data_IF_301460962885
#
_entry.id   IF_301460962885
#
_cell.length_a   1.000
_cell.length_b   1.000
_cell.length_c   1.000
_cell.angle_alpha   90.00
_cell.angle_beta   90.00
_cell.angle_gamma   90.00
#
_symmetry.space_group_name_H-M   'P 1'
#
loop_
_entity.id
_entity.type
_entity.pdbx_description
1 polymer ?
#
# COMPACT_ATOMS: atom_id res chain seq x y z
N UNK A 1 25.04 2.29 -9.22
CA UNK A 1 23.43 1.99 -8.56
C UNK A 1 23.34 3.43 -8.38
N UNK A 2 22.16 4.52 -8.42
CA UNK A 2 21.75 5.83 -8.21
C UNK A 2 21.73 6.15 -6.45
N UNK A 3 22.02 5.55 -6.08
CA UNK A 3 21.91 5.38 -4.47
C UNK A 3 23.24 5.39 -3.71
N UNK A 4 23.63 6.28 -3.30
CA UNK A 4 25.04 6.52 -2.37
C UNK A 4 24.73 6.96 -1.03
N UNK A 5 25.87 6.98 -0.10
CA UNK A 5 25.60 7.23 0.98
C UNK A 5 26.32 9.22 1.04
N UNK A 6 25.93 9.70 2.12
CA UNK A 6 25.84 11.22 1.53
C UNK A 6 27.57 11.81 1.96
N UNK A 7 28.06 10.76 2.45
CA UNK A 7 30.08 11.16 2.72
C UNK A 7 30.50 10.79 1.37
N UNK A 8 29.99 9.88 0.16
CA UNK A 8 31.33 9.07 0.16
C UNK A 8 30.40 8.30 -1.35
N UNK A 9 30.81 7.97 -1.80
CA UNK A 9 30.24 6.97 -3.28
C UNK A 9 29.99 5.34 -3.34
N UNK A 10 30.15 5.04 -1.88
CA UNK A 10 29.38 3.76 -1.50
C UNK A 10 27.57 3.32 -1.62
N UNK A 11 27.12 2.69 -2.58
CA UNK A 11 26.21 2.28 -2.39
C UNK A 11 25.54 2.84 -0.88
N UNK A 12 24.12 2.90 -0.95
CA UNK A 12 23.47 3.38 -0.10
C UNK A 12 23.12 2.31 1.20
N UNK A 13 22.89 3.09 2.06
CA UNK A 13 22.92 1.86 3.42
C UNK A 13 21.28 2.41 4.20
N UNK A 14 20.56 1.12 4.35
CA UNK A 14 19.21 1.68 5.05
C UNK A 14 19.20 1.37 6.36
N UNK A 15 19.73 2.24 7.42
CA UNK A 15 19.67 1.95 8.58
C UNK A 15 18.47 2.95 9.32
N UNK A 16 17.37 2.41 9.53
CA UNK A 16 16.21 3.13 10.32
C UNK A 16 16.00 2.39 11.90
N UNK A 17 15.97 3.96 12.67
CA UNK A 17 15.31 3.08 14.11
C UNK A 17 13.43 3.20 14.41
N UNK A 18 13.48 1.83 14.69
CA UNK A 18 11.77 2.04 15.13
C UNK A 18 11.20 2.74 16.30
N UNK A 19 10.38 3.45 15.73
CA UNK A 19 10.09 4.73 17.34
C UNK A 19 8.44 3.98 17.70
N UNK A 20 7.72 3.47 16.62
CA UNK A 20 6.54 3.41 16.82
C UNK A 20 6.00 1.82 16.52
N UNK A 21 5.14 1.49 16.13
CA UNK A 21 4.37 0.29 15.39
C UNK A 21 4.59 -0.09 13.76
N UNK A 22 4.03 1.40 13.42
CA UNK A 22 4.83 1.64 11.98
C UNK A 22 5.71 2.11 11.72
N UNK A 23 5.85 3.05 12.31
CA UNK A 23 6.92 4.67 12.37
C UNK A 23 8.36 4.27 12.51
N UNK A 24 8.98 4.66 11.22
CA UNK A 24 10.49 4.57 11.44
C UNK A 24 11.15 5.95 11.39
N UNK A 25 12.41 6.03 11.97
CA UNK A 25 12.94 7.16 12.28
C UNK A 25 14.82 6.76 10.59
N UNK A 26 14.74 8.31 9.88
CA UNK A 26 16.06 7.43 9.08
C UNK A 26 17.73 8.19 10.19
N UNK A 27 18.15 6.74 10.43
CA UNK A 27 19.05 7.34 11.04
C UNK A 27 20.85 7.55 10.19
N UNK A 28 20.49 6.55 9.01
CA UNK A 28 21.70 6.61 7.95
C UNK A 28 20.83 7.60 6.89
N UNK A 29 21.65 8.50 6.47
CA UNK A 29 20.95 9.41 5.06
C UNK A 29 21.87 8.66 4.21
N UNK A 30 21.26 9.38 3.09
CA UNK A 30 21.87 8.42 1.74
C UNK A 30 21.56 10.07 0.49
N UNK A 31 22.06 10.02 -0.97
CA UNK A 31 22.11 10.24 -1.27
C UNK A 31 21.56 10.06 -3.09
N UNK A 32 20.25 10.40 -3.42
CA UNK A 32 20.17 9.78 -4.68
C UNK A 32 20.60 11.02 -6.15
N UNK A 33 21.33 10.21 -6.66
CA UNK A 33 20.92 11.27 -8.20
C UNK A 33 20.24 10.38 -9.06
N UNK A 34 19.28 11.52 -9.64
CA UNK A 34 18.43 11.09 -10.90
C UNK A 34 19.41 11.00 -12.37
N UNK A 35 19.09 9.67 -12.57
CA UNK A 35 19.97 9.60 -14.16
C UNK A 35 19.54 10.37 -15.10
N UNK A 36 17.71 10.76 -15.18
CA UNK A 36 17.37 11.30 -16.39
C UNK A 36 17.56 12.86 -16.27
N UNK A 37 17.85 13.57 -15.20
CA UNK A 37 17.73 15.31 -14.81
C UNK A 37 19.11 15.37 -13.95
N UNK A 38 19.90 14.59 -13.58
CA UNK A 38 21.01 14.86 -13.25
C UNK A 38 20.79 15.52 -12.00
N UNK A 39 19.98 15.55 -11.35
CA UNK A 39 19.33 16.62 -9.86
C UNK A 39 19.75 15.65 -8.79
N UNK A 40 20.00 16.23 -7.81
CA UNK A 40 20.53 14.68 -6.55
C UNK A 40 19.52 15.56 -4.97
N UNK A 41 19.42 14.61 -4.73
CA UNK A 41 18.37 14.85 -3.26
C UNK A 41 18.71 13.87 -2.17
N UNK A 42 18.76 14.60 -1.01
CA UNK A 42 19.64 13.85 0.30
C UNK A 42 18.29 13.81 0.91
N UNK A 43 18.62 12.48 1.29
CA UNK A 43 17.25 12.00 2.34
C UNK A 43 18.24 11.21 3.48
N UNK A 44 17.58 11.83 5.06
CA UNK A 44 17.14 12.74 5.29
C UNK A 44 18.33 14.14 5.30
N UNK A 45 17.04 14.81 4.31
CA UNK A 45 17.14 16.83 4.41
C UNK A 45 17.49 17.12 5.48
N UNK A 46 18.77 17.35 5.83
CA UNK A 46 18.58 17.91 7.78
C UNK A 46 18.28 19.33 7.82
N UNK A 47 17.64 20.32 6.77
CA UNK A 47 16.56 21.86 7.15
C UNK A 47 15.30 20.83 7.85
N UNK A 48 15.00 19.80 7.98
CA UNK A 48 13.90 19.64 7.80
C UNK A 48 13.77 18.73 9.52
N UNK A 49 14.39 18.85 10.11
CA UNK A 49 14.65 17.99 12.03
C UNK A 49 14.70 16.59 11.91
N UNK A 50 13.78 16.35 12.43
CA UNK A 50 13.80 14.49 12.88
C UNK A 50 12.57 13.91 12.04
N UNK A 51 12.88 13.58 10.74
CA UNK A 51 11.97 13.12 9.99
C UNK A 51 11.45 11.78 10.16
N UNK A 52 10.08 11.44 10.07
CA UNK A 52 9.54 9.63 10.53
C UNK A 52 9.21 9.66 9.01
N UNK A 53 8.98 8.39 9.00
CA UNK A 53 8.79 7.21 7.48
C UNK A 53 8.47 6.37 7.77
N UNK A 54 6.58 5.94 7.28
CA UNK A 54 6.00 4.73 7.65
C UNK A 54 6.75 3.73 6.63
N UNK A 55 7.94 3.70 6.31
CA UNK A 55 8.61 2.61 5.16
C UNK A 55 7.28 2.25 4.24
N UNK A 56 6.90 3.23 3.12
CA UNK A 56 5.89 2.73 2.17
C UNK A 56 4.77 2.16 3.06
N UNK A 57 3.85 2.85 2.85
CA UNK A 57 2.23 2.90 3.50
C UNK A 57 2.02 1.87 2.63
N UNK A 58 1.85 0.60 2.35
CA UNK A 58 0.84 -0.23 1.74
C UNK A 58 -0.02 -1.13 2.75
N UNK A 59 -0.81 -1.16 2.03
CA UNK A 59 -2.34 -1.52 2.73
C UNK A 59 -2.01 -2.84 2.95
N UNK A 60 -2.13 -3.47 4.18
CA UNK A 60 -1.86 -4.93 4.63
C UNK A 60 -2.06 -5.78 3.77
N UNK A 61 -3.64 -5.84 3.43
CA UNK A 61 -4.10 -6.56 2.25
C UNK A 61 -3.58 -6.32 0.98
N UNK A 62 -2.02 -5.66 0.70
CA UNK A 62 -1.45 -5.47 0.02
C UNK A 62 -0.14 -6.45 -0.17
N UNK A 63 -0.03 -6.59 1.19
CA UNK A 63 1.48 -7.15 1.42
C UNK A 63 2.15 -8.36 1.22
N UNK A 64 0.77 -9.12 0.71
CA UNK A 64 1.38 -10.50 -0.33
C UNK A 64 1.80 -10.40 -1.32
N UNK A 65 1.73 -9.13 -1.87
CA UNK A 65 2.19 -8.98 -3.24
C UNK A 65 3.26 -7.94 -3.29
N UNK A 66 3.69 -6.89 -2.43
CA UNK A 66 4.45 -5.94 -2.49
C UNK A 66 5.28 -6.20 -1.03
N UNK A 67 6.08 -6.78 -0.83
CA UNK A 67 6.84 -6.95 0.53
C UNK A 67 6.83 -5.45 1.22
N UNK A 68 6.86 -5.33 2.76
CA UNK A 68 7.02 -4.28 3.24
C UNK A 68 8.57 -3.46 2.87
N UNK A 69 9.39 -4.49 2.84
CA UNK A 69 10.70 -3.89 2.49
C UNK A 69 10.97 -4.73 1.42
N UNK A 70 12.17 -4.57 0.83
CA UNK A 70 12.83 -4.81 -0.45
C UNK A 70 13.63 -3.88 -1.41
N UNK A 71 14.38 -4.07 -2.32
CA UNK A 71 14.31 -3.37 -3.77
C UNK A 71 13.85 -2.24 -3.97
N UNK A 72 12.73 -1.61 -3.42
CA UNK A 72 11.74 -0.58 -3.32
C UNK A 72 11.71 0.16 -2.18
N UNK A 73 12.93 -0.18 -1.39
CA UNK A 73 12.37 0.53 0.34
C UNK A 73 13.24 2.21 -0.12
N UNK A 74 14.49 1.90 -0.62
CA UNK A 74 15.06 3.20 -1.08
C UNK A 74 14.42 3.92 -1.77
N UNK A 75 13.71 3.98 -3.25
CA UNK A 75 12.81 4.47 -3.28
C UNK A 75 11.17 5.16 -3.06
N UNK A 76 10.65 4.61 -2.13
CA UNK A 76 9.81 4.68 -1.48
C UNK A 76 10.49 5.63 -0.41
N UNK A 77 11.17 5.55 0.12
CA UNK A 77 11.84 7.05 1.45
C UNK A 77 12.16 7.86 0.96
N UNK A 78 12.78 8.30 -0.88
CA UNK A 78 12.87 9.14 -1.49
C UNK A 78 11.48 9.83 -1.80
N UNK A 79 10.49 8.98 -2.41
CA UNK A 79 9.13 9.61 -2.68
C UNK A 79 8.58 10.27 -1.51
N UNK A 80 8.31 9.54 -0.14
CA UNK A 80 7.89 10.10 0.91
C UNK A 80 8.59 11.38 1.26
N UNK A 81 10.06 11.50 1.03
CA UNK A 81 10.84 12.88 1.58
C UNK A 81 10.01 14.22 0.30
N UNK A 82 10.24 13.87 -1.02
CA UNK A 82 10.35 14.32 -2.20
C UNK A 82 8.13 14.94 -1.89
N UNK A 83 7.39 14.12 -1.47
CA UNK A 83 6.31 14.30 -1.27
C UNK A 83 5.37 15.40 0.08
N UNK A 84 6.40 14.84 1.42
CA UNK A 84 5.69 15.33 2.24
C UNK A 84 7.11 17.24 2.47
N UNK A 85 7.96 17.06 2.14
CA UNK A 85 8.77 18.49 1.72
C UNK A 85 8.56 19.36 0.64
N UNK A 86 7.36 18.68 -0.22
CA UNK A 86 7.28 19.56 -1.67
C UNK A 86 8.90 19.61 -2.40
N UNK A 87 9.74 19.22 -2.39
CA UNK A 87 10.78 19.15 -2.63
C UNK A 87 10.84 19.69 -4.19
N UNK A 88 9.85 18.95 -5.18
CA UNK A 88 9.42 18.71 -6.53
C UNK A 88 8.04 19.77 -6.57
N UNK A 89 7.97 20.73 -7.98
CA UNK A 89 7.62 21.21 -7.89
C UNK A 89 5.94 20.62 -8.40
N UNK A 90 5.56 19.24 -8.55
CA UNK A 90 4.12 18.91 -8.64
C UNK A 90 4.84 17.01 -8.49
N UNK A 91 3.72 16.70 -7.26
CA UNK A 91 3.73 15.34 -7.23
C UNK A 91 3.13 14.32 -8.33
N UNK A 92 3.11 14.98 -9.38
CA UNK A 92 3.45 13.58 -10.72
C UNK A 92 4.95 13.56 -10.92
N UNK A 93 5.73 14.44 -10.89
CA UNK A 93 6.93 14.59 -10.84
C UNK A 93 7.81 14.10 -9.68
N UNK A 94 7.42 13.90 -8.55
CA UNK A 94 7.33 12.52 -7.31
C UNK A 94 7.10 10.89 -7.77
N UNK A 95 5.81 11.46 -8.79
CA UNK A 95 5.47 9.68 -8.65
C UNK A 95 6.23 9.09 -9.77
N UNK A 96 7.20 10.23 -10.73
CA UNK A 96 7.85 9.69 -12.13
C UNK A 96 9.30 9.45 -11.66
N UNK A 97 9.81 10.43 -10.72
CA UNK A 97 11.09 9.83 -10.29
C UNK A 97 10.54 8.28 -9.43
N UNK A 98 10.03 8.43 -8.63
CA UNK A 98 10.09 7.12 -8.01
C UNK A 98 9.60 5.77 -8.28
N UNK A 99 8.91 6.01 -9.82
CA UNK A 99 9.17 5.00 -10.96
C UNK A 99 10.46 5.01 -11.40
N UNK A 100 11.02 5.88 -11.99
CA UNK A 100 12.71 5.42 -12.22
C UNK A 100 13.54 4.94 -11.57
N UNK A 101 13.48 4.96 -9.89
CA UNK A 101 14.40 5.03 -9.27
C UNK A 101 14.25 3.60 -8.92
N UNK A 102 12.97 3.14 -8.74
CA UNK A 102 12.91 1.86 -9.02
C UNK A 102 13.09 1.35 -9.85
N UNK A 103 13.24 1.60 -11.32
CA UNK A 103 13.59 0.52 -12.02
C UNK A 103 15.17 0.50 -12.13
N UNK A 104 16.50 1.29 -11.67
CA UNK A 104 17.63 1.69 -11.14
C UNK A 104 17.67 0.79 -10.22
N UNK A 105 16.93 0.73 -9.24
CA UNK A 105 17.50 -0.71 -7.93
C UNK A 105 16.81 -1.90 -8.54
N UNK A 106 16.50 -2.54 -9.73
CA UNK A 106 16.31 -3.40 -10.49
C UNK A 106 14.81 -4.36 -9.97
N UNK A 107 13.82 -3.49 -9.56
CA UNK A 107 12.58 -3.67 -8.95
C UNK A 107 11.80 -4.35 -10.43
N UNK A 108 11.21 -5.55 -10.62
CA UNK A 108 10.58 -6.22 -11.25
C UNK A 108 9.90 -5.09 -12.30
N UNK A 109 9.86 -5.46 -13.68
CA UNK A 109 8.96 -4.26 -13.98
C UNK A 109 7.37 -4.21 -13.91
N UNK A 110 6.84 -4.99 -13.72
CA UNK A 110 5.14 -5.41 -13.57
C UNK A 110 5.26 -4.35 -12.24
N UNK A 111 5.82 -4.90 -11.04
CA UNK A 111 5.57 -4.13 -9.91
C UNK A 111 5.78 -2.97 -9.92
N UNK A 112 6.93 -2.13 -10.12
CA UNK A 112 7.67 -0.98 -10.05
C UNK A 112 6.24 -0.13 -10.76
N UNK A 113 5.48 -0.99 -12.04
CA UNK A 113 4.58 0.32 -12.51
C UNK A 113 3.25 -0.01 -11.60
N UNK A 114 3.04 -0.76 -11.15
CA UNK A 114 1.91 -0.84 -10.42
C UNK A 114 2.11 -0.30 -9.30
N UNK A 115 3.22 0.04 -8.40
CA UNK A 115 3.13 0.81 -7.63
C UNK A 115 3.38 1.83 -7.92
N UNK A 116 3.77 2.31 -9.21
CA UNK A 116 3.65 4.04 -9.80
C UNK A 116 1.89 4.33 -9.88
N UNK A 117 1.43 3.68 -10.71
CA UNK A 117 0.06 3.56 -10.28
C UNK A 117 -0.74 4.26 -9.60
N UNK A 118 -0.57 3.07 -8.30
CA UNK A 118 -1.01 3.18 -6.92
C UNK A 118 -0.52 4.70 -6.48
N UNK A 119 0.37 5.39 -6.22
CA UNK A 119 0.84 6.56 -5.87
C UNK A 119 0.30 7.25 -6.41
N UNK A 120 0.43 7.29 -8.04
CA UNK A 120 -0.49 8.63 -8.85
C UNK A 120 -1.80 8.36 -8.74
N UNK A 121 -2.66 7.40 -8.32
CA UNK A 121 -3.73 7.26 -7.87
C UNK A 121 -4.19 8.18 -6.89
N UNK A 122 -3.57 7.75 -6.06
CA UNK A 122 -3.48 8.47 -4.97
C UNK A 122 -3.47 9.81 -4.92
N UNK A 123 -2.39 10.11 -5.31
CA UNK A 123 -1.97 12.48 -6.19
C UNK A 123 -3.72 12.38 -7.04
N UNK A 124 -3.98 11.66 -7.42
CA UNK A 124 -5.56 12.15 -8.32
C UNK A 124 -6.33 12.41 -7.26
N UNK A 125 -6.60 11.64 -6.12
CA UNK A 125 -7.69 11.29 -5.46
C UNK A 125 -7.35 12.54 -4.22
N UNK A 126 -6.59 12.70 -4.10
CA UNK A 126 -6.28 13.75 -3.01
C UNK A 126 -6.67 15.24 -3.38
N UNK A 127 -6.13 15.77 -4.39
CA UNK A 127 -6.56 17.33 -5.34
C UNK A 127 -8.45 17.49 -5.37
N UNK A 128 -9.01 16.21 -5.53
CA UNK A 128 -10.10 16.16 -5.81
C UNK A 128 -11.31 14.62 -5.62
N UNK A 129 -11.94 14.85 -4.24
CA UNK A 129 -12.57 13.97 -4.09
C UNK A 129 -13.94 13.26 -5.16
N UNK A 130 -14.11 14.35 -5.87
CA UNK A 130 -15.29 13.72 -7.14
C UNK A 130 -14.87 13.44 -8.31
N UNK A 131 -13.22 13.27 -8.30
CA UNK A 131 -12.70 12.02 -8.92
C UNK A 131 -12.54 10.62 -8.19
N UNK A 132 -13.24 10.37 -7.09
CA UNK A 132 -13.21 8.91 -6.65
C UNK A 132 -14.19 8.41 -7.66
N UNK A 133 -15.27 8.99 -7.99
CA UNK A 133 -16.39 8.52 -8.53
C UNK A 133 -16.37 7.57 -9.84
N UNK A 134 -15.27 8.53 -10.95
CA UNK A 134 -14.65 7.46 -12.26
C UNK A 134 -13.90 6.31 -11.84
N UNK A 135 -12.74 6.63 -10.81
CA UNK A 135 -12.04 5.75 -10.23
C UNK A 135 -12.82 4.72 -9.32
N UNK A 136 -13.47 4.56 -8.56
CA UNK A 136 -14.72 3.76 -8.63
C UNK A 136 -15.53 2.79 -9.27
N UNK A 137 -16.13 3.22 -10.12
CA UNK A 137 -16.56 3.04 -11.45
C UNK A 137 -15.63 2.27 -12.40
N UNK A 138 -14.21 2.69 -12.18
CA UNK A 138 -13.37 2.12 -13.10
C UNK A 138 -13.13 0.85 -12.53
N UNK A 139 -12.55 0.73 -11.28
CA UNK A 139 -12.42 -0.24 -10.72
C UNK A 139 -13.80 -1.85 -10.31
N UNK A 140 -14.81 -1.27 -10.31
CA UNK A 140 -16.12 -1.96 -9.91
C UNK A 140 -16.08 -2.61 -11.53
N UNK A 141 -15.55 -2.29 -12.76
CA UNK A 141 -15.72 -2.33 -14.22
C UNK A 141 -14.94 -3.59 -14.33
N UNK A 142 -13.74 -3.31 -13.86
CA UNK A 142 -12.44 -4.80 -13.84
C UNK A 142 -12.55 -5.64 -12.91
N UNK A 143 -13.20 -5.26 -11.76
CA UNK A 143 -13.39 -6.29 -10.54
C UNK A 143 -14.52 -7.49 -11.41
N UNK A 144 -15.66 -6.80 -11.97
CA UNK A 144 -16.82 -7.59 -12.34
C UNK A 144 -15.96 -8.57 -13.63
N UNK A 145 -15.27 -7.76 -14.67
CA UNK A 145 -14.70 -8.33 -15.62
C UNK A 145 -13.89 -9.76 -14.85
N UNK A 146 -12.93 -9.28 -14.40
CA UNK A 146 -11.75 -10.47 -13.42
C UNK A 146 -12.50 -11.65 -12.77
N UNK A 147 -13.65 -11.38 -12.07
CA UNK A 147 -14.43 -12.62 -12.01
C UNK A 147 -15.78 -13.23 -12.77
N UNK A 148 -15.81 -12.83 -14.06
CA UNK A 148 -16.53 -13.14 -14.82
C UNK A 148 -15.31 -14.06 -15.59
N UNK A 149 -14.23 -14.02 -15.81
CA UNK A 149 -13.08 -14.75 -16.35
C UNK A 149 -12.52 -16.06 -15.48
N UNK A 150 -12.69 -16.08 -14.47
CA UNK A 150 -11.98 -17.18 -13.20
C UNK A 150 -13.32 -17.94 -13.53
N UNK A 151 -12.88 -19.47 -13.46
CA UNK A 151 -13.62 -20.66 -13.72
C UNK A 151 -14.59 -21.05 -13.11
N UNK A 152 -14.54 -20.83 -11.26
CA UNK A 152 -15.33 -21.45 -10.35
C UNK A 152 -16.88 -20.10 -10.75
N UNK A 153 -16.24 -18.64 -10.92
CA UNK A 153 -17.71 -18.03 -11.01
C UNK A 153 -18.30 -17.81 -12.82
N UNK A 154 -17.42 -18.35 -13.41
CA UNK A 154 -17.96 -18.27 -14.84
C UNK A 154 -19.08 -19.23 -14.85
N UNK A 155 -19.06 -20.30 -14.00
CA UNK A 155 -20.17 -21.84 -13.77
C UNK A 155 -21.22 -20.94 -12.87
N UNK A 156 -20.94 -20.18 -12.09
CA UNK A 156 -21.89 -19.67 -11.40
C UNK A 156 -22.97 -18.75 -12.32
N UNK A 157 -24.36 -19.12 -12.66
CA UNK A 157 -25.07 -18.13 -13.30
C UNK A 157 -25.94 -17.42 -11.74
N UNK A 158 -25.10 -16.25 -11.49
CA UNK A 158 -25.44 -15.32 -10.57
C UNK A 158 -26.17 -14.25 -11.55
N UNK A 159 -27.29 -14.31 -11.88
CA UNK A 159 -27.94 -13.71 -12.84
C UNK A 159 -27.86 -11.91 -12.99
N UNK A 160 -27.29 -11.82 -11.84
CA UNK A 160 -26.85 -10.22 -11.28
C UNK A 160 -25.17 -9.78 -11.83
N UNK A 161 -24.74 -11.26 -11.88
CA UNK A 161 -23.05 -10.69 -12.66
C UNK A 161 -23.41 -11.24 -14.36
N UNK A 162 -24.20 -11.95 -14.38
CA UNK A 162 -24.50 -12.42 -16.23
C UNK A 162 -25.25 -11.65 -16.87
N UNK A 163 -25.66 -9.99 -16.73
CA UNK A 163 -26.58 -9.69 -17.59
C UNK A 163 -25.92 -8.31 -17.46
N UNK A 164 -24.62 -7.74 -16.90
CA UNK A 164 -23.47 -6.70 -17.14
C UNK A 164 -23.15 -6.75 -18.98
N UNK A 165 -22.44 -8.20 -18.48
CA UNK A 165 -21.17 -8.54 -19.89
C UNK A 165 -21.77 -9.98 -20.63
N UNK A 166 -22.61 -10.10 -21.22
CA UNK A 166 -23.36 -10.66 -22.04
C UNK A 166 -22.43 -11.24 -23.03
N UNK A 167 -21.07 -11.47 -22.87
CA UNK A 167 -19.86 -11.99 -23.42
C UNK A 167 -19.72 -13.08 -23.74
N UNK A 168 -19.25 -13.78 -24.79
CA UNK A 168 -18.78 -15.23 -24.77
C UNK A 168 -17.38 -15.33 -24.03
N UNK A 169 -16.88 -16.25 -23.73
CA UNK A 169 -15.67 -16.51 -23.09
C UNK A 169 -13.88 -15.78 -23.80
N UNK A 170 -14.36 -16.21 -25.41
CA UNK A 170 -13.48 -15.47 -25.84
C UNK A 170 -13.47 -13.92 -26.36
N UNK A 171 -14.72 -13.34 -26.06
CA UNK A 171 -15.09 -11.90 -26.14
C UNK A 171 -14.79 -11.28 -24.56
N UNK A 172 -14.86 -11.48 -23.51
CA UNK A 172 -14.64 -11.49 -22.15
C UNK A 172 -12.98 -11.27 -22.11
N UNK A 173 -11.93 -12.31 -22.81
CA UNK A 173 -10.62 -12.44 -23.22
C UNK A 173 -10.54 -10.80 -23.41
N UNK A 174 -11.11 -10.56 -25.25
CA UNK A 174 -10.70 -9.44 -25.59
C UNK A 174 -11.17 -8.29 -25.01
N UNK A 175 -12.05 -8.25 -24.15
CA UNK A 175 -12.48 -7.04 -23.37
C UNK A 175 -11.39 -7.04 -22.14
N UNK A 176 -11.04 -8.00 -21.38
CA UNK A 176 -9.76 -7.65 -20.46
C UNK A 176 -8.47 -7.31 -21.36
N UNK A 177 -8.15 -7.73 -22.10
CA UNK A 177 -6.64 -7.28 -23.06
C UNK A 177 -6.87 -5.59 -23.67
N UNK A 178 -7.93 -5.76 -23.86
CA UNK A 178 -8.13 -4.25 -24.88
C UNK A 178 -9.41 -3.29 -23.80
N UNK A 179 -10.01 -3.78 -23.27
CA UNK A 179 -10.71 -3.20 -22.31
C UNK A 179 -10.12 -1.63 -21.61
N UNK A 180 -8.79 -2.16 -20.75
CA UNK A 180 -8.38 -1.38 -19.79
C UNK A 180 -7.54 -0.30 -20.74
N UNK A 181 -6.88 -0.54 -21.82
CA UNK A 181 -6.35 0.39 -23.22
C UNK A 181 -7.51 1.25 -23.32
N UNK A 182 -8.68 0.68 -23.96
CA UNK A 182 -9.89 1.55 -24.32
C UNK A 182 -10.82 2.25 -23.97
N UNK A 183 -10.67 1.72 -22.38
CA UNK A 183 -11.24 2.49 -21.42
C UNK A 183 -10.50 3.41 -20.69
N UNK A 184 -9.25 3.37 -20.63
CA UNK A 184 -8.12 3.98 -20.62
C UNK A 184 -8.19 5.59 -21.06
N UNK A 185 -9.03 5.82 -22.19
CA UNK A 185 -8.97 6.90 -23.01
C UNK A 185 -9.38 8.33 -22.00
N UNK A 186 -10.75 7.37 -21.02
CA UNK A 186 -11.15 8.54 -20.17
C UNK A 186 -10.07 9.52 -19.13
N UNK A 187 -8.85 8.89 -18.96
CA UNK A 187 -8.13 9.44 -18.51
C UNK A 187 -7.28 10.56 -18.85
N UNK A 188 -7.56 10.50 -20.00
CA UNK A 188 -6.47 11.59 -20.82
C UNK A 188 -5.78 11.89 -20.69
N UNK A 189 -4.52 12.74 -20.31
CA UNK A 189 -3.39 12.46 -20.15
C UNK A 189 -2.58 12.05 -19.18
N UNK A 190 -3.64 11.21 -18.06
CA UNK A 190 -3.36 9.70 -17.31
C UNK A 190 -3.73 8.53 -17.78
N UNK A 191 -3.45 8.26 -18.98
CA UNK A 191 -3.71 7.43 -19.78
C UNK A 191 -2.99 5.79 -19.43
N UNK A 192 -1.57 6.40 -18.84
CA UNK A 192 -0.90 5.14 -18.82
C UNK A 192 -1.71 4.59 -17.42
N UNK A 193 -2.05 5.66 -16.30
CA UNK A 193 -2.32 5.11 -14.86
C UNK A 193 -3.44 4.32 -15.31
N UNK A 194 -4.48 4.65 -16.23
CA UNK A 194 -5.37 3.98 -16.25
C UNK A 194 -4.74 2.83 -17.08
N UNK A 195 -4.76 2.29 -17.91
CA UNK A 195 -4.15 1.19 -18.63
C UNK A 195 -3.31 0.69 -17.63
N UNK A 196 -2.86 0.54 -17.05
CA UNK A 196 -1.73 0.22 -15.93
C UNK A 196 -2.46 -0.41 -14.45
N UNK A 197 -3.38 0.43 -14.06
CA UNK A 197 -4.63 0.23 -13.09
C UNK A 197 -5.06 -0.80 -13.29
N UNK A 198 -5.94 -0.61 -14.49
CA UNK A 198 -6.68 -1.23 -14.76
C UNK A 198 -6.17 -2.99 -15.45
N UNK A 199 -5.10 -3.09 -15.53
CA UNK A 199 -4.50 -4.67 -15.74
C UNK A 199 -4.53 -5.12 -14.95
N UNK A 200 -3.86 -4.31 -13.51
CA UNK A 200 -3.19 -5.01 -12.32
C UNK A 200 -4.72 -5.06 -11.31
N UNK A 201 -5.97 -4.40 -11.79
CA UNK A 201 -7.02 -4.93 -10.99
C UNK A 201 -7.86 -5.89 -11.47
N UNK A 202 -7.30 -6.05 -12.67
CA UNK A 202 -7.93 -7.66 -13.21
C UNK A 202 -7.18 -8.60 -12.86
N UNK A 203 -6.42 -8.64 -13.04
CA UNK A 203 -4.97 -9.62 -12.27
C UNK A 203 -5.13 -10.17 -11.10
N UNK A 204 -5.35 -8.80 -10.40
CA UNK A 204 -5.44 -8.81 -8.45
C UNK A 204 -6.29 -9.14 -8.15
N UNK A 205 -7.52 -8.47 -8.79
CA UNK A 205 -9.02 -8.73 -7.89
C UNK A 205 -9.22 -9.67 -7.44
N UNK A 206 -9.32 -11.02 -7.71
CA UNK A 206 -9.64 -11.89 -7.27
C UNK A 206 -8.98 -12.31 -6.09
N UNK A 207 -7.64 -12.70 -6.11
CA UNK A 207 -6.88 -12.81 -4.98
C UNK A 207 -6.67 -12.22 -3.96
N UNK A 208 -6.83 -10.75 -3.95
CA UNK A 208 -7.70 -9.18 -3.02
C UNK A 208 -8.78 -9.86 -2.98
N UNK A 209 -9.74 -10.33 -3.06
CA UNK A 209 -10.94 -10.51 -2.73
C UNK A 209 -10.93 -11.89 -1.76
N UNK A 210 -10.43 -12.81 -2.14
CA UNK A 210 -10.23 -14.10 -1.36
C UNK A 210 -9.07 -13.49 -0.26
N UNK A 211 -7.84 -12.85 -0.04
CA UNK A 211 -7.79 -12.48 0.61
C UNK A 211 -8.46 -11.66 1.86
N UNK A 212 -9.26 -10.47 1.41
CA UNK A 212 -10.45 -9.88 2.29
C UNK A 212 -11.28 -10.59 3.03
N UNK A 213 -11.60 -11.37 2.18
CA UNK A 213 -12.78 -12.79 3.12
C UNK A 213 -12.20 -13.15 4.01
N UNK A 214 -10.53 -14.04 3.57
CA UNK A 214 -9.98 -14.58 4.80
C UNK A 214 -9.97 -13.86 5.65
N UNK A 215 -9.84 -12.25 5.48
CA UNK A 215 -9.43 -11.32 6.83
C UNK A 215 -10.48 -11.23 7.46
N UNK A 216 -11.40 -10.90 6.65
CA UNK A 216 -12.87 -10.39 7.25
C UNK A 216 -13.50 -12.27 8.60
N UNK A 217 -12.96 -13.49 7.76
CA UNK A 217 -13.94 -14.15 8.62
C UNK A 217 -12.67 -14.34 9.59
N UNK A 218 -11.69 -14.25 10.01
CA UNK A 218 -10.45 -13.96 10.80
C UNK A 218 -11.08 -13.22 12.01
N UNK A 219 -10.83 -11.64 11.71
CA UNK A 219 -11.34 -10.41 12.22
C UNK A 219 -12.52 -10.60 13.18
N UNK A 220 -13.96 -11.95 12.42
CA UNK A 220 -15.17 -12.00 12.73
C UNK A 220 -15.15 -12.91 13.99
N UNK A 221 -13.58 -14.21 13.97
CA UNK A 221 -13.18 -15.08 14.63
C UNK A 221 -12.50 -14.41 15.94
N UNK A 222 -12.00 -13.20 15.64
CA UNK A 222 -11.11 -13.02 17.08
C UNK A 222 -11.95 -11.53 17.75
N UNK A 223 -12.90 -11.31 16.94
CA UNK A 223 -14.40 -10.52 17.47
C UNK A 223 -15.11 -11.04 18.29
N UNK A 224 -15.79 -12.46 17.83
CA UNK A 224 -16.50 -13.03 18.66
C UNK A 224 -15.78 -13.74 20.06
N UNK A 225 -14.47 -14.25 20.01
CA UNK A 225 -13.29 -14.60 21.04
C UNK A 225 -13.15 -13.75 22.19
N UNK A 226 -12.86 -12.28 21.55
CA UNK A 226 -12.64 -10.96 22.46
C UNK A 226 -14.14 -11.06 23.61
N UNK A 227 -15.35 -11.59 22.87
CA UNK A 227 -17.15 -10.92 23.63
C UNK A 227 -17.21 -12.38 24.38
N UNK A 228 -16.40 -13.55 23.67
CA UNK A 228 -16.56 -14.19 24.96
C UNK A 228 -15.83 -14.45 26.23
N UNK A 229 -14.36 -14.08 25.96
CA UNK A 229 -13.29 -13.38 26.67
C UNK A 229 -13.93 -12.59 27.96
N UNK A 230 -14.57 -10.90 27.75
CA UNK A 230 -14.87 -10.51 28.30
C UNK A 230 -16.13 -10.93 28.93
N UNK A 231 -17.67 -11.91 28.84
CA UNK A 231 -18.31 -12.09 29.00
C UNK A 231 -17.65 -13.38 30.49
N UNK A 232 -16.96 -13.50 30.34
CA UNK A 232 -16.51 -14.77 31.16
C UNK A 232 -15.72 -14.30 32.21
N UNK A 233 -14.75 -12.91 32.12
CA UNK A 233 -14.83 -12.12 33.12
C UNK A 233 -16.17 -11.53 34.28
N UNK A 234 -16.82 -10.41 33.74
CA UNK A 234 -17.65 -10.59 34.04
C UNK A 234 -18.67 -11.40 35.21
N UNK A 235 -18.80 -12.56 34.90
CA UNK A 235 -19.27 -13.74 35.80
C UNK A 235 -17.94 -14.48 37.05
N UNK A 236 -16.81 -13.97 36.76
CA UNK A 236 -15.91 -13.97 38.05
C UNK A 236 -15.99 -12.93 39.07
N UNK A 237 -16.49 -13.61 40.46
CA UNK A 237 -16.63 -12.90 41.44
C UNK A 237 -15.38 -12.55 41.71
N UNK A 238 -14.97 -10.89 41.65
CA UNK A 238 -13.35 -10.25 42.43
C UNK A 238 -12.59 -11.03 43.14
N UNK A 239 -11.82 -12.00 42.92
CA UNK A 239 -10.91 -11.66 44.43
C UNK A 239 -10.25 -11.56 45.32
N UNK A 240 -10.97 -11.12 46.74
CA UNK A 240 -10.41 -10.12 47.54
C UNK A 240 -9.25 -9.63 47.13
N UNK A 241 -8.47 -8.55 47.35
CA UNK A 241 -7.15 -7.65 47.36
C UNK A 241 -6.45 -8.69 48.57
N UNK A 242 -4.96 -9.01 48.18
CA UNK A 242 -4.66 -9.76 48.63
C UNK A 242 -3.96 -9.13 50.10
N UNK A 243 -5.04 -9.95 51.81
CA UNK A 243 -4.69 -9.17 52.64
C UNK A 243 -3.25 -8.08 52.94
N UNK A 244 -3.83 -7.17 53.50
CA UNK A 244 -1.96 -5.98 53.29
C UNK A 244 -1.96 -7.00 54.97
N UNK A 245 -0.73 -7.41 55.27
CA UNK A 245 -0.06 -8.09 56.11
C UNK A 245 0.30 -6.47 56.71
N UNK A 246 -0.39 -6.72 58.34
CA UNK A 246 -0.40 -5.45 59.37
C UNK A 246 1.05 -5.71 59.47
N UNK A 247 1.95 -4.78 58.97
CA UNK A 247 3.33 -4.69 59.49
C UNK A 247 2.78 -3.95 61.15
N UNK A 248 2.66 -5.12 62.30
CA UNK A 248 2.92 -4.50 63.23
C UNK A 248 4.15 -4.17 63.73
N UNK A 249 4.11 -2.65 64.13
CA UNK A 249 5.36 -1.87 64.26
C UNK A 249 5.16 -1.80 66.06
N UNK A 250 6.20 -2.50 66.66
CA UNK A 250 6.83 -2.84 67.56
C UNK A 250 7.94 -1.84 68.16
N UNK A 251 7.69 -0.70 68.60
CA UNK A 251 8.80 0.06 68.90
C UNK A 251 8.01 -0.17 70.54
N UNK A 252 8.76 0.00 71.59
CA UNK A 252 8.83 0.03 72.79
C UNK A 252 9.83 -0.81 73.90
N UNK A 253 10.66 -0.03 74.45
CA UNK A 253 11.48 -0.65 75.49
C UNK A 253 12.79 -1.29 75.33
#
# INVERSE_FOLDING_TARGET
MPFYEVDGDRPARVVLEQIGPTSFRIVAPFRYVDSVSGEQFVVPDPRWGDQQTDLASVPGILQWFVPRYGQHTLPALLHDQLVDHDLVDDRERADRIFRDAMGEQNVRFLRRWLMWAAVSISTIVQRRWLRLVPIVAWLVVFVALAFRLTPPFASWDVWAFNTLVRLPWWGAVLAAVAGPPLLAAVWGRRYLVGVISGWGVFLFAVPVVAVVLALAVYWAGEWLLRWLDTRSRHGRPSDPPPATAEVHDRAAS
#
